data_IF_543909701799
#
_entry.id   IF_543909701799
#
_cell.length_a   1.000
_cell.length_b   1.000
_cell.length_c   1.000
_cell.angle_alpha   90.00
_cell.angle_beta   90.00
_cell.angle_gamma   90.00
#
_symmetry.space_group_name_H-M   'P 1'
#
loop_
_entity.id
_entity.type
_entity.pdbx_description
1 polymer ?
#
# COMPACT_ATOMS: atom_id res chain seq x y z
N UNK A 1 18.49 45.96 37.82
CA UNK A 1 18.50 44.98 37.57
C UNK A 1 18.34 44.23 36.18
N UNK A 2 18.82 42.97 35.72
CA UNK A 2 18.61 42.82 34.25
C UNK A 2 17.59 41.42 34.24
N UNK A 3 16.99 41.81 32.89
CA UNK A 3 15.89 41.45 32.25
C UNK A 3 16.34 40.22 31.74
N UNK A 4 16.20 38.60 32.38
CA UNK A 4 16.41 37.73 31.79
C UNK A 4 15.62 37.25 29.89
N UNK A 5 15.88 37.35 29.14
CA UNK A 5 14.97 36.95 27.71
C UNK A 5 15.31 34.97 27.58
N UNK A 6 14.45 34.36 27.87
CA UNK A 6 14.51 33.11 27.66
C UNK A 6 14.19 32.70 26.25
N UNK A 7 15.28 32.81 25.34
CA UNK A 7 15.50 31.86 24.09
C UNK A 7 14.91 30.73 24.59
N UNK A 8 13.79 30.46 23.97
CA UNK A 8 13.12 28.87 23.71
C UNK A 8 14.03 28.60 22.13
N UNK A 9 14.55 28.32 22.02
CA UNK A 9 15.12 27.05 21.16
C UNK A 9 14.20 26.04 20.40
N UNK A 10 13.54 26.11 19.64
CA UNK A 10 12.77 25.33 19.28
C UNK A 10 13.50 24.51 18.63
N UNK A 11 13.83 23.33 18.91
CA UNK A 11 14.67 22.21 18.31
C UNK A 11 14.24 21.58 17.51
N UNK A 12 13.41 21.63 16.17
CA UNK A 12 12.95 20.76 15.13
C UNK A 12 13.36 19.34 15.18
N UNK A 13 13.47 18.55 15.67
CA UNK A 13 13.68 17.09 15.06
C UNK A 13 12.82 16.63 14.29
N UNK A 14 13.46 16.12 13.11
CA UNK A 14 13.13 15.38 12.37
C UNK A 14 12.74 13.81 12.51
N UNK A 15 11.94 14.00 13.13
CA UNK A 15 11.83 12.41 13.26
C UNK A 15 11.64 12.29 12.01
N UNK A 16 12.54 10.88 11.41
CA UNK A 16 11.78 10.07 9.98
C UNK A 16 10.65 9.18 10.56
N UNK A 17 9.59 9.24 10.79
CA UNK A 17 8.46 8.88 11.74
C UNK A 17 9.02 7.47 10.68
N UNK A 18 8.88 6.62 11.75
CA UNK A 18 8.35 4.75 11.51
C UNK A 18 7.03 4.55 11.32
N UNK A 19 7.01 3.64 10.02
CA UNK A 19 5.73 2.81 10.22
C UNK A 19 5.14 2.68 11.28
N UNK A 20 3.57 3.00 11.46
CA UNK A 20 3.01 2.64 12.64
C UNK A 20 2.93 1.13 12.82
N UNK A 21 2.50 0.31 14.08
CA UNK A 21 2.56 -1.30 13.55
C UNK A 21 0.94 -1.50 13.04
N UNK A 22 0.17 -0.20 12.96
CA UNK A 22 -1.41 -0.48 12.28
C UNK A 22 -1.71 0.21 11.85
N UNK A 23 -2.30 0.47 10.64
CA UNK A 23 -2.34 1.15 10.00
C UNK A 23 -3.05 1.57 8.53
N UNK A 24 -3.39 2.26 8.08
CA UNK A 24 -4.33 2.27 6.93
C UNK A 24 -3.88 3.40 5.77
N UNK A 25 -3.86 2.73 4.69
CA UNK A 25 -3.13 3.46 3.36
C UNK A 25 -4.05 3.68 2.55
N UNK A 26 -4.71 4.63 1.99
CA UNK A 26 -5.55 5.28 0.62
C UNK A 26 -4.41 5.70 -0.47
N UNK A 27 -4.15 5.02 -1.73
CA UNK A 27 -3.46 5.23 -2.55
C UNK A 27 -4.48 5.28 -3.83
N UNK A 28 -4.21 5.76 -5.15
CA UNK A 28 -4.40 6.18 -6.19
C UNK A 28 -4.03 4.89 -7.32
N UNK A 29 -4.17 4.25 -8.42
CA UNK A 29 -3.37 3.62 -9.05
C UNK A 29 -3.49 4.11 -10.28
N UNK A 30 -2.53 4.97 -10.41
CA UNK A 30 -2.14 6.18 -11.75
C UNK A 30 -0.59 5.65 -12.18
N UNK A 31 -0.17 4.49 -11.99
CA UNK A 31 1.38 3.98 -13.29
C UNK A 31 0.84 2.55 -13.56
N UNK A 32 0.73 2.41 -14.85
CA UNK A 32 0.93 1.55 -15.25
C UNK A 32 2.27 0.90 -15.93
N UNK A 33 2.94 0.01 -15.12
CA UNK A 33 3.51 -1.16 -15.01
C UNK A 33 4.04 -2.18 -16.02
N UNK A 34 3.47 -2.44 -16.46
CA UNK A 34 2.89 -3.61 -17.23
C UNK A 34 1.76 -3.29 -18.37
N UNK A 35 1.72 -3.04 -19.47
CA UNK A 35 0.82 -2.81 -19.99
C UNK A 35 0.17 -3.44 -21.26
N UNK A 36 -0.16 -4.83 -21.07
CA UNK A 36 -0.82 -5.26 -22.09
C UNK A 36 -2.40 -5.30 -22.44
N UNK A 37 -3.18 -4.85 -21.26
CA UNK A 37 -4.52 -5.40 -21.02
C UNK A 37 -5.03 -4.48 -19.71
N UNK A 38 -4.47 -3.31 -19.52
CA UNK A 38 -5.21 -2.89 -17.94
C UNK A 38 -6.40 -2.40 -18.14
N UNK A 39 -7.03 -2.42 -17.66
CA UNK A 39 -9.00 -1.88 -17.39
C UNK A 39 -8.52 -0.46 -17.56
N UNK A 40 -9.03 0.51 -18.55
CA UNK A 40 -9.02 1.81 -18.39
C UNK A 40 -9.49 2.56 -17.17
N UNK A 41 -11.14 1.61 -16.33
CA UNK A 41 -11.68 1.93 -15.54
C UNK A 41 -11.26 2.13 -13.92
N UNK A 42 -10.21 1.09 -13.82
CA UNK A 42 -9.18 1.16 -12.92
C UNK A 42 -8.32 2.40 -12.73
N UNK A 43 -8.37 3.20 -13.48
CA UNK A 43 -7.30 4.54 -13.47
C UNK A 43 -7.84 5.15 -12.95
N UNK A 44 -6.85 5.76 -11.86
CA UNK A 44 -7.04 6.55 -10.58
C UNK A 44 -8.04 6.34 -9.61
N UNK A 45 -8.08 5.00 -9.73
CA UNK A 45 -9.05 4.34 -8.60
C UNK A 45 -8.23 3.92 -7.33
N UNK A 46 -8.87 3.98 -6.20
CA UNK A 46 -8.87 4.63 -4.77
C UNK A 46 -8.37 2.82 -4.56
N UNK A 47 -7.50 2.51 -3.78
CA UNK A 47 -7.12 1.62 -3.46
C UNK A 47 -6.76 1.52 -1.80
N UNK A 48 -7.21 0.67 -0.98
CA UNK A 48 -7.38 1.10 0.45
C UNK A 48 -6.64 -0.02 1.10
N UNK A 49 -5.43 0.12 1.36
CA UNK A 49 -4.64 -1.36 2.33
C UNK A 49 -4.72 -0.51 3.76
N UNK A 50 -5.18 -1.67 4.54
CA UNK A 50 -4.83 -1.84 5.92
C UNK A 50 -3.84 -3.01 6.73
N UNK A 51 -2.70 -2.42 7.27
CA UNK A 51 -2.06 -3.61 7.80
C UNK A 51 -2.35 -3.82 9.53
N UNK A 52 -1.42 -4.41 10.09
CA UNK A 52 -1.15 -4.92 11.89
C UNK A 52 0.04 -5.99 11.72
N UNK A 53 1.04 -5.02 11.90
CA UNK A 53 2.32 -5.81 11.63
C UNK A 53 3.20 -5.43 13.10
N UNK A 54 3.64 -6.53 13.74
CA UNK A 54 4.80 -6.41 14.37
C UNK A 54 6.24 -6.48 13.80
N UNK A 55 6.43 -4.96 13.54
CA UNK A 55 8.14 -5.30 13.04
C UNK A 55 9.01 -6.12 13.55
N UNK A 56 9.11 -6.01 14.81
CA UNK A 56 10.33 -6.12 16.01
C UNK A 56 10.23 -7.78 15.86
N UNK A 57 8.80 -8.66 15.62
CA UNK A 57 8.89 -10.15 15.75
C UNK A 57 8.53 -10.39 14.37
N UNK A 58 8.79 -9.47 13.09
CA UNK A 58 8.54 -9.92 11.66
C UNK A 58 7.06 -10.65 11.39
N UNK A 59 5.73 -9.74 11.96
CA UNK A 59 4.74 -11.30 12.26
C UNK A 59 3.73 -10.49 11.86
N UNK A 60 2.62 -10.74 11.15
CA UNK A 60 1.56 -10.28 10.67
C UNK A 60 0.66 -10.22 9.52
N UNK A 61 -0.15 -9.37 9.18
CA UNK A 61 -0.93 -9.09 8.14
C UNK A 61 -0.88 -7.57 7.55
N UNK A 62 -1.52 -7.84 5.68
CA UNK A 62 -1.85 -6.62 5.47
C UNK A 62 -3.58 -7.23 4.44
N UNK A 63 -3.88 -6.27 4.20
CA UNK A 63 -5.57 -6.63 3.66
C UNK A 63 -5.78 -5.77 2.57
N UNK A 64 -5.86 -5.85 1.47
CA UNK A 64 -6.74 -4.87 0.43
C UNK A 64 -8.12 -4.84 0.57
N UNK A 65 -8.83 -3.62 1.27
CA UNK A 65 -9.42 -3.55 1.68
C UNK A 65 -10.99 -2.77 0.95
N UNK A 66 -10.11 -2.50 -0.03
CA UNK A 66 -11.07 -1.32 -1.50
C UNK A 66 -10.20 -1.64 -2.75
N UNK A 67 -11.00 -1.77 -3.47
CA UNK A 67 -10.24 -1.38 -5.05
C UNK A 67 -11.79 -0.10 -5.77
N UNK A 68 -11.72 0.64 -6.09
CA UNK A 68 -12.20 1.38 -6.53
C UNK A 68 -13.58 1.86 -5.73
N UNK A 69 -15.28 1.52 -5.95
CA UNK A 69 -15.92 1.49 -5.32
C UNK A 69 -16.29 0.57 -4.26
N UNK A 70 -15.46 -0.32 -4.68
CA UNK A 70 -15.76 -1.58 -3.97
C UNK A 70 -15.30 -2.15 -2.52
N UNK A 71 -15.91 -2.15 -1.82
CA UNK A 71 -15.05 -3.27 -0.69
C UNK A 71 -14.55 -4.42 -0.83
N UNK A 72 -13.44 -4.93 -0.41
CA UNK A 72 -13.09 -6.08 -1.16
C UNK A 72 -12.32 -6.74 0.42
N UNK A 73 -12.24 -7.81 0.58
CA UNK A 73 -11.16 -8.45 1.75
C UNK A 73 -10.06 -9.43 1.83
N UNK A 74 -9.25 -9.25 0.79
CA UNK A 74 -7.93 -9.91 0.27
C UNK A 74 -7.02 -9.92 1.36
N UNK A 75 -6.52 -11.46 1.86
CA UNK A 75 -5.29 -11.05 2.70
C UNK A 75 -3.75 -11.06 2.03
N UNK A 76 -3.29 -10.60 2.50
CA UNK A 76 -1.12 -10.18 2.01
C UNK A 76 -0.91 -10.42 3.02
N UNK A 77 -0.11 -12.23 2.91
CA UNK A 77 1.18 -12.60 3.68
C UNK A 77 2.52 -12.06 3.41
N UNK A 78 3.44 -12.12 4.59
CA UNK A 78 4.67 -11.57 4.74
C UNK A 78 5.34 -12.23 3.55
N UNK A 79 6.22 -11.54 2.89
CA UNK A 79 7.01 -12.26 2.15
C UNK A 79 8.87 -12.24 2.88
N UNK A 80 8.72 -11.87 4.01
CA UNK A 80 10.14 -11.48 4.49
C UNK A 80 10.38 -10.04 4.61
N UNK A 81 11.83 -9.97 4.67
CA UNK A 81 12.76 -9.08 5.04
C UNK A 81 13.66 -8.95 4.08
N UNK A 82 13.15 -7.64 3.01
CA UNK A 82 14.63 -7.27 2.21
C UNK A 82 14.57 -5.89 2.05
N UNK A 83 15.10 -4.75 3.15
CA UNK A 83 15.36 -3.31 3.58
C UNK A 83 14.06 -2.95 3.39
N UNK A 84 12.83 -3.38 2.84
CA UNK A 84 11.65 -2.94 2.99
C UNK A 84 10.53 -4.10 3.55
N UNK A 85 9.53 -3.76 4.21
CA UNK A 85 8.56 -5.23 4.74
C UNK A 85 7.41 -5.24 2.91
N UNK A 86 7.15 -6.79 3.02
CA UNK A 86 7.04 -6.67 1.78
C UNK A 86 5.52 -7.37 2.20
N UNK A 87 4.57 -7.87 1.70
CA UNK A 87 3.15 -8.28 1.27
C UNK A 87 2.78 -8.57 0.02
N UNK A 88 2.49 -10.06 -0.09
CA UNK A 88 1.69 -10.65 -1.19
C UNK A 88 0.50 -11.80 -0.95
N UNK A 89 -0.50 -11.16 -1.91
CA UNK A 89 -1.80 -12.00 -1.85
C UNK A 89 -1.19 -13.22 -2.58
N UNK A 90 -1.84 -14.48 -1.34
CA UNK A 90 -1.83 -15.76 -1.96
C UNK A 90 -3.05 -16.54 -2.38
N UNK A 91 -3.50 -16.18 -3.63
CA UNK A 91 -4.90 -16.27 -3.94
C UNK A 91 -4.52 -16.65 -5.65
N UNK A 92 -5.83 -17.64 -6.16
CA UNK A 92 -5.22 -17.80 -7.52
C UNK A 92 -5.86 -16.70 -8.65
N UNK A 93 -5.47 -16.62 -9.75
CA UNK A 93 -6.60 -15.63 -10.50
C UNK A 93 -8.17 -15.80 -10.25
N UNK A 94 -8.79 -14.37 -9.72
CA UNK A 94 -10.24 -14.41 -8.93
C UNK A 94 -10.82 -13.17 -9.84
N UNK A 95 -11.88 -13.28 -10.10
CA UNK A 95 -12.73 -12.48 -10.86
C UNK A 95 -12.98 -11.33 -9.87
N UNK A 96 -13.19 -10.39 -9.70
CA UNK A 96 -13.73 -9.06 -8.46
C UNK A 96 -14.60 -8.44 -10.00
N UNK A 97 -15.79 -8.47 -9.36
CA UNK A 97 -16.90 -7.23 -9.74
C UNK A 97 -16.73 -5.97 -9.62
N UNK A 98 -16.56 -4.95 -10.39
CA UNK A 98 -16.49 -3.28 -9.86
C UNK A 98 -17.57 -2.59 -10.62
N UNK A 99 -18.24 -2.14 -9.88
CA UNK A 99 -19.69 -1.85 -10.57
C UNK A 99 -20.79 -2.74 -11.11
N UNK A 100 -20.34 -2.84 -12.65
CA UNK A 100 -21.03 -3.24 -14.03
C UNK A 100 -19.59 -3.48 -14.54
N UNK A 101 -18.08 -3.67 -14.47
CA UNK A 101 -16.96 -4.27 -14.81
C UNK A 101 -16.30 -5.47 -14.00
N UNK A 102 -15.72 -6.14 -14.78
CA UNK A 102 -14.90 -7.54 -14.15
C UNK A 102 -13.74 -7.04 -14.21
N UNK A 103 -13.02 -7.72 -13.09
CA UNK A 103 -11.54 -7.47 -13.49
C UNK A 103 -11.05 -9.09 -12.57
N UNK A 104 -9.97 -9.33 -13.42
CA UNK A 104 -8.98 -10.55 -12.88
C UNK A 104 -7.94 -10.10 -11.87
N UNK A 105 -8.03 -10.30 -10.67
CA UNK A 105 -6.96 -10.14 -9.59
C UNK A 105 -6.23 -11.30 -9.51
N UNK A 106 -5.05 -11.30 -10.23
CA UNK A 106 -4.03 -12.42 -10.32
C UNK A 106 -3.38 -12.48 -8.84
N UNK A 107 -2.60 -10.92 -8.23
CA UNK A 107 -1.80 -10.82 -7.56
C UNK A 107 -1.38 -9.53 -6.67
N UNK A 108 -1.61 -9.53 -5.72
CA UNK A 108 -1.57 -7.93 -4.67
C UNK A 108 -0.15 -7.74 -4.09
N UNK A 109 0.35 -7.23 -4.43
CA UNK A 109 1.73 -6.69 -3.97
C UNK A 109 2.25 -5.67 -2.74
N UNK A 110 2.31 -5.39 -1.98
CA UNK A 110 2.12 -4.35 -1.10
C UNK A 110 3.25 -4.38 -0.04
N UNK A 111 4.01 -3.07 -0.24
CA UNK A 111 5.31 -2.78 0.54
C UNK A 111 5.56 -0.96 1.71
N UNK A 112 5.84 -1.58 2.49
CA UNK A 112 6.35 -0.39 3.51
C UNK A 112 7.93 -0.36 3.51
N UNK A 113 8.23 1.08 2.68
CA UNK A 113 9.64 1.43 3.06
C UNK A 113 9.84 2.10 4.14
N UNK A 114 10.76 2.46 4.96
CA UNK A 114 11.34 3.52 5.39
C UNK A 114 11.59 5.23 5.04
N UNK A 115 11.27 5.91 5.87
CA UNK A 115 10.56 6.52 6.66
C UNK A 115 9.03 5.64 6.74
N UNK A 116 8.28 6.30 6.06
CA UNK A 116 6.96 5.96 5.58
C UNK A 116 6.14 5.59 4.19
N UNK A 117 7.08 5.21 3.62
CA UNK A 117 7.00 5.01 2.29
C UNK A 117 5.88 3.55 1.34
N UNK A 118 4.75 3.98 0.71
CA UNK A 118 4.08 2.85 0.41
C UNK A 118 3.87 2.47 -1.08
N UNK A 119 4.12 1.32 -0.94
CA UNK A 119 3.63 0.65 -2.43
C UNK A 119 2.83 0.10 -2.88
N UNK A 120 1.95 -0.06 -3.70
CA UNK A 120 0.57 -1.03 -4.01
C UNK A 120 0.95 -1.87 -5.50
N UNK A 121 0.62 -2.97 -5.81
CA UNK A 121 0.90 -3.14 -7.24
C UNK A 121 -0.36 -4.41 -7.26
N UNK A 122 -1.04 -4.38 -8.39
CA UNK A 122 -2.41 -4.96 -9.16
C UNK A 122 -1.94 -5.78 -10.11
N UNK A 123 -1.40 -7.30 -9.80
CA UNK A 123 -1.19 -7.85 -11.42
C UNK A 123 -2.61 -7.87 -11.56
N UNK A 124 -3.14 -8.13 -12.92
CA UNK A 124 -4.32 -8.16 -13.67
C UNK A 124 -4.35 -9.11 -14.80
N UNK A 125 -5.22 -9.68 -14.77
CA UNK A 125 -5.65 -11.13 -16.00
C UNK A 125 -4.91 -12.23 -14.89
N UNK A 126 -5.12 -12.85 -16.00
CA UNK A 126 -5.10 -14.56 -15.47
C UNK A 126 -3.74 -14.79 -15.39
N UNK A 127 -2.44 -14.09 -15.95
CA UNK A 127 -0.65 -13.87 -15.71
C UNK A 127 -0.23 -13.19 -15.49
N UNK A 128 -0.72 -11.66 -14.74
CA UNK A 128 -0.36 -10.73 -14.42
C UNK A 128 0.06 -9.59 -16.23
N UNK A 129 -0.77 -9.63 -17.14
CA UNK A 129 -0.90 -9.15 -18.29
C UNK A 129 -1.03 -8.03 -18.04
N UNK A 130 -1.20 -6.94 -17.48
CA UNK A 130 -1.48 -5.87 -16.49
C UNK A 130 -0.67 -5.57 -15.29
N UNK A 131 0.11 -5.01 -15.04
CA UNK A 131 0.61 -3.93 -13.66
C UNK A 131 0.55 -2.85 -13.43
N UNK A 132 -0.36 -2.92 -12.42
CA UNK A 132 -0.99 -1.20 -12.30
C UNK A 132 -0.25 -0.78 -10.68
N UNK A 133 0.42 0.31 -10.52
CA UNK A 133 0.72 0.52 -9.33
C UNK A 133 0.54 1.56 -8.96
N UNK A 134 0.95 1.98 -7.58
CA UNK A 134 0.77 3.64 -6.97
C UNK A 134 2.54 3.40 -5.90
N UNK A 135 2.49 4.53 -5.43
CA UNK A 135 3.34 5.10 -4.45
C UNK A 135 2.68 6.21 -4.22
N UNK A 136 2.82 5.99 -2.32
CA UNK A 136 2.38 7.26 -1.58
C UNK A 136 3.92 7.71 -0.74
N UNK A 137 4.26 9.04 -0.58
CA UNK A 137 5.15 8.91 0.75
C UNK A 137 3.83 10.16 2.24
N UNK A 138 4.26 9.71 2.98
CA UNK A 138 2.91 10.06 4.42
C UNK A 138 4.20 11.87 4.26
#
# INVERSE_FOLDING_TARGET
MKTFLFLFLLVTTLFCEAAPEQGSVVLKLTTVERNKQCPPFLRDADVVIDYDYDFTRNRGLAYLKQLKSEKVNYTLHPLGLSNYYAFMSDMPPTPQSIGDEQVILYRIIFHIYKPFKTRVMLMLGEQGQCIMSSEMTA
#
